data_IF_461155983164
#
_entry.id   IF_461155983164
#
_cell.length_a   1.000
_cell.length_b   1.000
_cell.length_c   1.000
_cell.angle_alpha   90.00
_cell.angle_beta   90.00
_cell.angle_gamma   90.00
#
_symmetry.space_group_name_H-M   'P 1'
#
loop_
_entity.id
_entity.type
_entity.pdbx_description
1 polymer ?
#
# COMPACT_ATOMS: atom_id res chain seq x y z
N UNK A 1 11.15 -9.84 -6.96
CA UNK A 1 10.90 -8.89 -6.59
C UNK A 1 11.17 -7.62 -7.38
N UNK A 2 10.37 -6.72 -7.22
CA UNK A 2 11.06 -5.31 -7.74
C UNK A 2 11.96 -4.77 -6.52
N UNK A 3 13.17 -4.33 -6.99
CA UNK A 3 14.41 -3.76 -6.17
C UNK A 3 13.47 -2.31 -5.57
N UNK A 4 14.58 -2.32 -3.98
CA UNK A 4 14.30 -0.67 -3.60
C UNK A 4 15.19 0.25 -4.43
N UNK A 5 16.31 -0.07 -5.60
CA UNK A 5 16.27 0.51 -6.26
C UNK A 5 15.54 1.22 -7.72
N UNK A 6 14.82 0.41 -8.03
CA UNK A 6 13.66 0.59 -9.11
C UNK A 6 12.46 1.24 -8.78
N UNK A 7 12.38 0.89 -7.43
CA UNK A 7 11.06 1.24 -7.13
C UNK A 7 11.45 3.03 -6.33
N UNK A 8 12.75 3.48 -5.93
CA UNK A 8 13.14 4.37 -5.72
C UNK A 8 12.94 5.40 -6.63
N UNK A 9 13.47 4.92 -8.08
CA UNK A 9 13.42 5.63 -9.43
C UNK A 9 12.06 5.72 -9.67
N UNK A 10 10.96 5.04 -9.32
CA UNK A 10 9.61 5.19 -9.76
C UNK A 10 9.08 6.00 -8.69
N UNK A 11 9.58 6.04 -7.34
CA UNK A 11 9.12 6.88 -6.36
C UNK A 11 9.79 8.47 -6.78
N UNK A 12 10.38 8.57 -7.09
CA UNK A 12 11.00 9.81 -7.87
C UNK A 12 10.19 10.72 -8.75
N UNK A 13 9.95 9.70 -9.99
CA UNK A 13 9.11 10.49 -11.06
C UNK A 13 7.95 10.69 -10.70
N UNK A 14 7.43 9.71 -9.59
CA UNK A 14 5.59 10.14 -8.89
C UNK A 14 6.14 11.23 -8.80
N UNK A 15 6.81 11.21 -7.56
CA UNK A 15 6.91 13.07 -6.93
C UNK A 15 7.49 14.12 -7.69
N UNK A 16 7.78 14.18 -8.92
CA UNK A 16 8.14 15.26 -10.15
C UNK A 16 6.85 15.45 -10.61
N UNK A 17 5.92 14.54 -10.71
CA UNK A 17 4.73 14.33 -11.61
C UNK A 17 3.62 14.60 -10.92
N UNK A 18 3.79 14.87 -9.58
CA UNK A 18 2.83 14.83 -8.11
C UNK A 18 1.35 13.78 -8.63
N UNK A 19 2.04 12.81 -9.31
CA UNK A 19 1.36 10.93 -8.72
C UNK A 19 1.07 10.63 -7.40
N UNK A 20 -0.36 10.13 -7.32
CA UNK A 20 -0.43 9.31 -6.18
C UNK A 20 -0.51 8.40 -6.45
N UNK A 21 0.24 7.18 -5.15
CA UNK A 21 0.52 5.80 -5.63
C UNK A 21 0.06 4.97 -4.96
N UNK A 22 -1.24 4.03 -5.62
CA UNK A 22 -2.07 3.43 -4.85
C UNK A 22 -1.26 1.28 -4.90
N UNK A 23 -0.49 1.64 -3.78
CA UNK A 23 0.89 0.16 -3.90
C UNK A 23 -0.43 -0.98 -3.27
N UNK A 24 -0.78 -1.98 -4.35
CA UNK A 24 -1.24 -3.49 -3.99
C UNK A 24 -0.31 -4.35 -3.63
N UNK A 25 -0.02 -4.67 -2.21
CA UNK A 25 0.87 -5.67 -1.48
C UNK A 25 0.33 -7.09 -1.08
N UNK A 26 -0.87 -7.15 -1.61
CA UNK A 26 -1.32 -8.55 -0.99
C UNK A 26 -0.67 -9.59 -1.50
N UNK A 27 0.24 -9.93 -1.77
CA UNK A 27 1.10 -10.78 -2.08
C UNK A 27 2.50 -10.53 -1.72
N UNK A 28 3.12 -9.88 -0.66
CA UNK A 28 4.48 -9.40 0.13
C UNK A 28 4.96 -10.26 0.68
N UNK A 29 4.15 -11.73 0.76
CA UNK A 29 4.47 -12.49 1.94
C UNK A 29 4.99 -14.39 0.48
N UNK A 30 4.51 -13.75 -0.56
CA UNK A 30 4.62 -14.81 -1.89
C UNK A 30 6.40 -14.61 -2.42
N UNK A 31 6.65 -14.39 -1.90
CA UNK A 31 8.42 -14.41 -2.60
C UNK A 31 9.06 -15.80 -3.02
N UNK A 32 9.65 -15.57 -4.33
CA UNK A 32 10.66 -16.74 -4.78
C UNK A 32 12.33 -16.53 -4.67
N UNK A 33 12.94 -17.62 -4.63
CA UNK A 33 14.42 -17.89 -5.11
C UNK A 33 14.96 -16.88 -4.03
N UNK A 34 14.82 -16.63 -2.49
CA UNK A 34 15.16 -15.80 -1.32
C UNK A 34 15.15 -14.47 -1.67
N UNK A 35 14.28 -14.13 -2.58
CA UNK A 35 14.01 -12.56 -3.49
C UNK A 35 13.40 -11.73 -2.23
N UNK A 36 13.81 -10.49 -1.68
CA UNK A 36 13.44 -9.38 -0.75
C UNK A 36 12.01 -9.02 -0.80
N UNK A 37 11.16 -9.16 -0.42
CA UNK A 37 10.07 -8.05 -0.37
C UNK A 37 10.52 -6.32 -0.12
N UNK A 38 10.04 -5.50 -1.50
CA UNK A 38 10.43 -3.72 -0.54
C UNK A 38 9.29 -3.63 -0.76
N UNK A 39 8.66 -3.20 0.63
CA UNK A 39 7.43 -2.48 0.53
C UNK A 39 7.59 -0.75 -0.01
N UNK A 40 6.79 -0.49 -0.99
CA UNK A 40 6.60 0.80 -1.32
C UNK A 40 6.77 1.96 -0.82
N UNK A 41 5.98 2.04 0.29
CA UNK A 41 5.59 2.97 1.27
C UNK A 41 7.41 3.42 2.09
N UNK A 42 8.03 2.18 2.04
CA UNK A 42 9.25 2.76 2.85
C UNK A 42 10.39 2.82 1.86
N UNK A 43 10.57 2.66 0.57
CA UNK A 43 11.77 3.16 -0.27
C UNK A 43 12.52 4.77 -0.13
N UNK A 44 11.71 5.59 0.00
CA UNK A 44 12.02 6.91 0.32
C UNK A 44 11.03 7.68 1.29
N UNK A 45 11.47 9.02 1.46
CA UNK A 45 10.27 10.31 1.96
C UNK A 45 9.72 10.34 0.59
N UNK A 46 9.91 10.43 -0.26
CA UNK A 46 8.93 10.71 -1.54
C UNK A 46 7.91 10.25 -1.48
N UNK A 47 8.10 8.63 -1.49
CA UNK A 47 7.40 7.26 -1.35
C UNK A 47 5.90 7.40 -0.12
N UNK A 48 6.69 7.78 0.64
CA UNK A 48 6.08 8.26 1.80
C UNK A 48 5.18 9.35 2.13
N UNK A 49 5.28 9.79 1.25
CA UNK A 49 4.57 11.37 0.65
C UNK A 49 3.41 11.28 0.27
N UNK A 50 3.37 10.40 -0.98
CA UNK A 50 2.37 10.44 -1.87
C UNK A 50 1.45 8.71 -2.43
N UNK A 51 1.83 7.89 -1.42
CA UNK A 51 1.40 6.24 -1.15
C UNK A 51 0.64 6.16 -0.30
N UNK A 52 -0.39 4.95 -0.81
CA UNK A 52 -1.37 4.43 -0.33
C UNK A 52 -1.20 3.16 -0.01
N UNK A 53 -0.50 2.11 0.87
CA UNK A 53 -0.12 0.78 0.59
C UNK A 53 -1.59 0.01 1.13
N UNK A 54 -1.90 -1.11 0.52
CA UNK A 54 -3.08 -1.82 0.44
C UNK A 54 -2.47 -3.38 0.46
N UNK A 55 -3.07 -3.99 1.92
CA UNK A 55 -2.44 -5.80 2.47
C UNK A 55 -3.02 -6.00 2.85
N UNK A 56 -3.62 -7.56 2.83
CA UNK A 56 -4.06 -8.08 4.04
C UNK A 56 -3.25 -9.64 3.75
N UNK A 57 -3.32 -10.50 5.11
CA UNK A 57 -2.53 -11.63 5.09
C UNK A 57 -3.56 -12.38 4.58
N UNK A 58 -4.80 -12.31 4.11
CA UNK A 58 -5.72 -13.12 3.62
C UNK A 58 -5.09 -14.20 2.09
N UNK A 59 -4.07 -13.88 1.69
CA UNK A 59 -3.40 -14.91 0.33
C UNK A 59 -2.41 -15.79 1.01
N UNK A 60 -1.59 -15.48 1.77
CA UNK A 60 0.07 -15.94 3.01
C UNK A 60 -0.87 -16.96 3.73
N UNK A 61 -2.08 -17.13 4.51
CA UNK A 61 -2.43 -17.57 5.17
C UNK A 61 -3.80 -18.69 4.97
N UNK A 62 -4.35 -18.37 3.37
CA UNK A 62 -5.67 -18.55 3.26
C UNK A 62 -6.66 -18.21 3.89
N UNK A 63 -6.83 -17.25 4.99
CA UNK A 63 -7.87 -16.28 5.22
C UNK A 63 -8.77 -15.44 4.61
N UNK A 64 -9.51 -15.87 3.33
CA UNK A 64 -9.94 -15.38 2.31
C UNK A 64 -11.27 -14.86 2.53
N UNK A 65 -11.87 -16.21 3.48
CA UNK A 65 -13.16 -16.04 4.12
C UNK A 65 -13.42 -15.00 5.00
N UNK A 66 -12.52 -14.47 5.40
CA UNK A 66 -12.24 -13.18 6.49
C UNK A 66 -12.53 -12.01 5.44
N UNK A 67 -13.14 -11.38 5.60
CA UNK A 67 -13.30 -9.91 5.00
C UNK A 67 -12.37 -8.91 6.06
N UNK A 68 -11.23 -8.60 5.61
CA UNK A 68 -10.22 -7.95 6.40
C UNK A 68 -9.21 -7.03 5.06
N UNK A 69 -8.81 -5.87 5.23
CA UNK A 69 -7.86 -5.21 4.24
C UNK A 69 -7.27 -4.23 5.73
N UNK A 70 -5.64 -4.03 5.09
CA UNK A 70 -5.20 -2.67 5.68
C UNK A 70 -4.32 -1.95 4.71
N UNK A 71 -4.83 -1.06 5.34
CA UNK A 71 -4.52 0.57 4.29
C UNK A 71 -3.44 1.18 5.12
N UNK A 72 -1.98 1.09 4.67
CA UNK A 72 -0.92 1.88 5.39
C UNK A 72 -0.88 3.21 4.61
N UNK A 73 -1.43 4.35 5.54
CA UNK A 73 -0.85 5.62 4.69
C UNK A 73 -0.16 6.71 5.86
N UNK A 74 1.36 6.72 5.31
CA UNK A 74 2.01 7.62 6.31
C UNK A 74 1.72 9.06 5.93
N UNK A 75 1.50 9.73 4.70
CA UNK A 75 0.66 11.34 4.78
C UNK A 75 -0.64 11.07 5.94
N UNK A 76 -0.36 11.64 6.47
CA UNK A 76 -1.64 12.51 7.25
C UNK A 76 -3.17 13.22 6.82
N UNK A 77 -2.67 13.79 5.70
CA UNK A 77 -4.05 14.52 4.95
C UNK A 77 -4.31 13.55 4.08
N UNK A 78 -3.31 12.84 3.23
CA UNK A 78 -4.17 11.79 2.52
C UNK A 78 -4.75 10.58 3.70
N UNK A 79 -4.03 10.34 4.41
CA UNK A 79 -5.17 9.40 5.80
C UNK A 79 -6.24 9.94 6.03
N UNK A 80 -6.86 10.69 6.54
CA UNK A 80 -7.59 11.79 6.70
C UNK A 80 -8.69 11.46 5.56
N UNK A 81 -8.53 12.09 4.14
CA UNK A 81 -9.15 11.82 2.83
C UNK A 81 -9.67 10.97 3.14
N UNK A 82 -8.98 9.77 2.74
CA UNK A 82 -9.01 8.22 2.94
C UNK A 82 -9.90 7.89 3.51
N UNK A 83 -10.05 8.42 5.08
CA UNK A 83 -10.96 7.68 6.40
C UNK A 83 -12.48 8.32 6.17
N UNK A 84 -12.63 9.72 5.35
CA UNK A 84 -13.61 10.32 5.01
C UNK A 84 -14.23 9.56 4.21
N UNK A 85 -13.67 8.75 2.85
CA UNK A 85 -14.13 8.29 2.02
C UNK A 85 -14.87 7.32 2.28
N UNK A 86 -13.31 6.33 3.33
CA UNK A 86 -14.16 4.80 3.49
C UNK A 86 -15.69 4.93 4.46
N UNK A 87 -15.54 6.01 5.04
CA UNK A 87 -17.12 6.84 6.13
C UNK A 87 -17.69 6.21 5.33
N UNK A 88 -18.01 6.58 3.65
CA UNK A 88 -19.33 7.01 3.53
C UNK A 88 -19.49 5.62 2.20
N UNK A 89 -19.02 4.81 2.53
CA UNK A 89 -19.09 3.43 1.95
C UNK A 89 -19.76 2.49 2.35
N UNK A 90 -21.16 2.05 2.36
CA UNK A 90 -22.17 1.30 2.98
C UNK A 90 -21.20 0.24 3.58
N UNK A 91 -20.12 -0.54 3.21
CA UNK A 91 -19.52 -1.68 3.40
C UNK A 91 -18.26 -1.55 4.31
N UNK A 92 -18.28 -0.56 4.97
CA UNK A 92 -17.68 0.42 5.91
C UNK A 92 -18.52 0.98 7.13
N UNK A 93 -19.93 0.69 6.67
CA UNK A 93 -20.81 1.26 7.76
C UNK A 93 -20.91 0.32 8.94
N UNK A 94 -21.07 0.80 10.04
CA UNK A 94 -20.89 -0.14 11.50
C UNK A 94 -21.76 -0.93 11.05
N UNK A 95 -21.98 -2.19 11.28
CA UNK A 95 -23.24 -2.84 12.18
C UNK A 95 -23.28 -2.99 13.46
#
# INVERSE_FOLDING_TARGET
MISRKELSVVADVCEQHTVTVVSDEINSYLTYDDSEFVPYGSVSSASQHHSVTLTSPSKAFNLQGLTYAIGIIPNKAMGSSASTLLAQEPCFSKG
#
